data_IF_595769172755
#
_entry.id   IF_595769172755
#
_cell.length_a   1.000
_cell.length_b   1.000
_cell.length_c   1.000
_cell.angle_alpha   90.00
_cell.angle_beta   90.00
_cell.angle_gamma   90.00
#
_symmetry.space_group_name_H-M   'P 1'
#
loop_
_entity.id
_entity.type
_entity.pdbx_description
1 polymer ?
#
# COMPACT_ATOMS: atom_id res chain seq x y z
N UNK A 1 7.81 20.28 6.28
CA UNK A 1 6.92 18.86 5.82
C UNK A 1 7.92 18.71 4.06
N UNK A 2 7.50 17.44 3.99
CA UNK A 2 8.42 16.59 3.04
C UNK A 2 7.04 15.55 2.54
N UNK A 3 7.12 15.36 1.04
CA UNK A 3 5.95 14.35 0.69
C UNK A 3 6.76 13.50 0.17
N UNK A 4 7.47 12.30 0.21
CA UNK A 4 7.87 11.22 -0.23
C UNK A 4 7.03 10.13 -1.04
N UNK A 5 7.26 9.92 -2.20
CA UNK A 5 6.38 8.70 -3.23
C UNK A 5 7.50 7.39 -3.02
N UNK A 6 6.82 6.60 -2.66
CA UNK A 6 7.52 5.19 -2.17
C UNK A 6 7.02 4.50 -3.38
N UNK A 7 7.99 3.74 -4.57
CA UNK A 7 7.58 2.75 -5.30
C UNK A 7 6.84 1.38 -4.66
N UNK A 8 6.93 0.61 -5.78
CA UNK A 8 6.29 -1.29 -5.31
C UNK A 8 6.77 -1.51 -3.64
N UNK A 9 6.48 -1.28 -2.71
CA UNK A 9 7.01 -2.38 -1.80
C UNK A 9 6.77 -3.49 -1.79
N UNK A 10 5.77 -4.15 -2.09
CA UNK A 10 5.14 -5.79 -2.27
C UNK A 10 5.60 -6.85 -1.14
N UNK A 11 5.25 -5.92 0.34
CA UNK A 11 5.69 -6.66 1.30
C UNK A 11 7.27 -6.88 1.78
N UNK A 12 8.10 -6.04 1.22
CA UNK A 12 8.96 -5.77 2.06
C UNK A 12 9.24 -5.12 3.05
N UNK A 13 8.50 -5.24 4.30
CA UNK A 13 8.31 -4.01 5.20
C UNK A 13 9.39 -3.67 5.90
N UNK A 14 10.38 -4.81 6.09
CA UNK A 14 11.54 -4.09 6.87
C UNK A 14 12.16 -3.30 6.03
N UNK A 15 12.11 -3.39 5.18
CA UNK A 15 13.41 -2.48 4.08
C UNK A 15 12.50 -1.27 3.89
N UNK A 16 10.76 -0.84 3.93
CA UNK A 16 9.95 0.26 4.46
C UNK A 16 10.64 0.72 5.65
N UNK A 17 10.54 -0.06 6.78
CA UNK A 17 10.99 0.33 7.86
C UNK A 17 12.49 1.26 8.00
N UNK A 18 13.63 0.35 7.32
CA UNK A 18 14.62 1.07 7.28
C UNK A 18 14.89 2.23 6.34
N UNK A 19 14.37 2.09 5.41
CA UNK A 19 14.12 3.51 4.22
C UNK A 19 13.62 4.78 5.27
N UNK A 20 12.40 4.48 6.29
CA UNK A 20 11.67 5.65 6.81
C UNK A 20 12.36 6.24 7.61
N UNK A 21 13.10 4.93 8.75
CA UNK A 21 14.43 5.46 9.10
C UNK A 21 15.30 6.78 9.12
N UNK A 22 15.59 6.19 7.98
CA UNK A 22 16.93 6.74 7.09
C UNK A 22 16.39 8.20 6.46
N UNK A 23 15.25 8.41 6.62
CA UNK A 23 15.04 9.97 5.92
C UNK A 23 14.48 10.37 6.69
N UNK A 24 14.47 10.27 8.51
CA UNK A 24 13.62 10.32 9.44
C UNK A 24 12.52 10.99 9.31
N UNK A 25 11.61 9.99 9.14
CA UNK A 25 10.28 10.13 8.40
C UNK A 25 9.11 10.46 9.88
N UNK A 26 8.52 11.55 9.80
CA UNK A 26 7.98 11.89 10.81
C UNK A 26 6.05 11.89 10.63
N UNK A 27 5.32 10.83 10.75
CA UNK A 27 4.10 10.99 10.72
C UNK A 27 3.10 11.97 10.75
N UNK A 28 3.33 12.46 11.48
CA UNK A 28 2.97 14.22 11.53
C UNK A 28 3.13 15.12 10.51
N UNK A 29 4.09 15.21 9.95
CA UNK A 29 4.57 16.45 9.46
C UNK A 29 4.56 16.20 8.15
N UNK A 30 5.43 14.77 8.05
CA UNK A 30 5.96 14.39 6.23
C UNK A 30 4.19 13.69 5.80
N UNK A 31 4.42 13.59 4.48
CA UNK A 31 3.52 12.67 3.83
C UNK A 31 4.35 11.74 3.10
N UNK A 32 3.36 10.58 2.96
CA UNK A 32 3.87 9.54 2.12
C UNK A 32 2.84 8.81 0.82
N UNK A 33 3.55 8.82 -0.02
CA UNK A 33 2.56 8.26 -1.39
C UNK A 33 3.20 7.41 -2.00
N UNK A 34 1.99 6.38 -1.41
CA UNK A 34 2.51 4.73 -2.25
C UNK A 34 1.77 4.58 -3.48
N UNK A 35 2.86 4.34 -4.10
CA UNK A 35 2.59 4.23 -5.57
C UNK A 35 1.86 3.09 -6.28
N UNK A 36 1.46 2.06 -5.43
CA UNK A 36 0.64 1.06 -5.42
C UNK A 36 1.64 -0.39 -5.45
N UNK A 37 1.29 -1.45 -5.66
CA UNK A 37 1.63 -2.75 -5.23
C UNK A 37 2.70 -2.80 -3.88
N UNK A 38 1.78 -2.72 -2.50
CA UNK A 38 2.53 -2.81 -1.31
C UNK A 38 2.31 -4.18 -0.97
N UNK A 39 1.57 -4.92 -2.01
CA UNK A 39 1.77 -6.69 -1.26
C UNK A 39 2.20 -7.22 -2.50
N UNK A 40 2.31 -8.50 -1.90
CA UNK A 40 2.66 -9.60 -2.68
C UNK A 40 4.04 -9.61 -3.24
N UNK A 41 4.69 -11.14 -3.43
CA UNK A 41 6.32 -10.89 -4.05
C UNK A 41 7.02 -10.91 -2.52
N UNK A 42 6.99 -10.16 -1.31
CA UNK A 42 7.78 -9.96 -0.26
C UNK A 42 7.38 -10.80 1.18
N UNK A 43 8.21 -10.98 2.11
CA UNK A 43 7.33 -12.06 3.14
C UNK A 43 6.73 -11.31 4.10
N UNK A 44 6.35 -10.23 4.34
CA UNK A 44 5.24 -9.26 4.89
C UNK A 44 4.44 -8.63 4.18
N UNK A 45 3.51 -8.62 3.75
CA UNK A 45 2.75 -8.79 2.91
C UNK A 45 1.23 -7.95 4.34
N UNK A 46 0.91 -8.49 5.10
CA UNK A 46 -0.09 -8.29 6.21
C UNK A 46 0.56 -6.61 6.89
N UNK A 47 2.36 -7.06 7.17
CA UNK A 47 2.78 -5.99 8.31
C UNK A 47 2.80 -4.60 7.41
N UNK A 48 2.67 -4.70 6.45
CA UNK A 48 3.12 -3.86 5.13
C UNK A 48 1.81 -2.95 5.38
N UNK A 49 0.82 -3.77 4.91
CA UNK A 49 -0.55 -3.59 4.47
C UNK A 49 -1.28 -2.68 6.06
N UNK A 50 -1.17 -3.38 7.20
CA UNK A 50 -1.62 -2.89 8.55
C UNK A 50 -0.96 -1.61 8.42
N UNK A 51 0.59 -1.36 8.15
CA UNK A 51 1.32 -0.10 8.72
C UNK A 51 0.60 1.07 8.11
N UNK A 52 0.19 0.88 6.88
CA UNK A 52 -0.24 2.07 5.91
C UNK A 52 -1.60 2.33 5.98
N UNK A 53 -2.23 0.87 6.04
CA UNK A 53 -3.55 1.55 6.95
C UNK A 53 -3.74 2.37 8.29
N UNK A 54 -3.06 1.81 9.28
CA UNK A 54 -2.96 2.55 10.22
C UNK A 54 -2.05 3.79 10.42
N UNK A 55 -1.68 4.49 9.58
CA UNK A 55 -0.38 5.59 9.62
C UNK A 55 -1.05 6.20 9.89
N UNK A 56 -0.89 7.01 10.71
CA UNK A 56 -1.11 8.45 11.78
C UNK A 56 -1.04 9.84 10.74
N UNK A 57 -1.13 11.03 11.12
CA UNK A 57 -1.09 11.76 10.18
C UNK A 57 -2.30 12.31 9.22
N UNK A 58 -1.82 13.49 8.07
CA UNK A 58 -2.74 13.37 7.11
C UNK A 58 -2.14 14.07 5.86
N UNK A 59 -2.87 13.50 4.70
CA UNK A 59 -2.10 13.27 3.48
C UNK A 59 -1.58 12.07 2.89
N UNK A 60 -1.54 11.27 3.92
CA UNK A 60 -1.01 10.30 3.18
C UNK A 60 -2.30 9.37 2.00
N UNK A 61 -1.18 9.11 0.89
CA UNK A 61 -2.29 8.43 -0.27
C UNK A 61 -1.63 6.90 -0.69
N UNK A 62 -2.17 6.26 -1.09
CA UNK A 62 -1.87 4.75 -1.91
C UNK A 62 -2.85 5.01 -3.07
N UNK A 63 -2.60 4.72 -4.12
CA UNK A 63 -3.12 4.22 -5.38
C UNK A 63 -3.14 2.52 -5.61
N UNK A 64 -4.24 1.99 -6.11
CA UNK A 64 -4.12 0.08 -6.49
C UNK A 64 -3.04 -0.08 -7.59
N UNK A 65 -2.27 -0.97 -7.17
CA UNK A 65 -1.27 -1.59 -8.28
C UNK A 65 -1.83 -2.75 -8.68
N UNK A 66 -1.52 -3.36 -9.92
CA UNK A 66 -1.96 -4.58 -10.25
C UNK A 66 -2.34 -5.59 -9.30
N UNK A 67 -0.92 -6.19 -8.55
CA UNK A 67 -0.38 -6.74 -6.97
C UNK A 67 -1.98 -6.42 -6.32
N UNK A 68 -1.96 -5.42 -5.78
CA UNK A 68 -3.20 -4.67 -4.21
C UNK A 68 -4.57 -5.07 -5.20
N UNK A 69 -4.95 -5.06 -6.41
CA UNK A 69 -5.68 -5.66 -7.25
C UNK A 69 -5.91 -6.84 -7.32
N UNK A 70 -5.14 -7.74 -8.04
CA UNK A 70 -4.92 -9.26 -7.25
C UNK A 70 -5.64 -9.68 -6.00
N UNK A 71 -4.89 -9.11 -4.80
CA UNK A 71 -5.17 -9.67 -3.47
C UNK A 71 -6.64 -9.46 -3.44
N UNK A 72 -7.39 -8.20 -3.76
CA UNK A 72 -8.97 -7.91 -3.79
C UNK A 72 -9.62 -8.71 -4.14
N UNK A 73 -9.18 -9.42 -5.92
CA UNK A 73 -10.09 -10.24 -6.88
C UNK A 73 -9.82 -11.83 -6.13
N UNK A 74 -8.81 -11.93 -5.31
CA UNK A 74 -8.75 -13.36 -4.66
C UNK A 74 -9.55 -13.54 -3.18
N UNK A 75 -8.87 -12.71 -2.51
CA UNK A 75 -10.46 -12.18 -1.32
C UNK A 75 -11.73 -12.52 -1.96
N UNK A 76 -12.23 -11.86 -3.04
CA UNK A 76 -13.64 -11.88 -3.58
C UNK A 76 -13.97 -13.22 -4.11
N UNK A 77 -12.90 -14.02 -4.18
CA UNK A 77 -13.22 -15.09 -5.02
C UNK A 77 -13.45 -15.31 -6.44
N UNK A 78 -13.24 -13.80 -6.86
CA UNK A 78 -13.09 -13.77 -8.63
C UNK A 78 -11.90 -14.27 -9.18
N UNK A 79 -10.78 -15.02 -8.53
CA UNK A 79 -9.55 -15.05 -9.02
C UNK A 79 -8.86 -16.35 -7.71
N UNK A 80 -8.52 -17.36 -8.59
CA UNK A 80 -7.61 -18.04 -7.31
C UNK A 80 -5.86 -17.61 -7.02
N UNK A 81 -5.22 -17.38 -6.55
CA UNK A 81 -3.98 -17.58 -5.63
C UNK A 81 -3.28 -18.60 -6.44
N UNK A 82 -2.05 -17.62 -7.06
CA UNK A 82 -0.84 -18.58 -7.67
C UNK A 82 0.17 -19.42 -6.59
N UNK A 83 0.47 -20.01 -6.49
CA UNK A 83 1.66 -20.88 -6.19
C UNK A 83 2.63 -19.86 -5.63
N UNK A 84 2.83 -19.23 -6.56
CA UNK A 84 3.94 -17.92 -5.70
C UNK A 84 3.55 -16.73 -5.10
N UNK A 85 2.12 -16.83 -4.73
CA UNK A 85 1.45 -15.08 -4.09
C UNK A 85 1.40 -15.47 -2.64
N UNK A 86 2.36 -14.28 -2.03
CA UNK A 86 2.72 -14.26 -0.65
C UNK A 86 1.27 -13.32 -0.09
N UNK A 87 0.37 -13.77 -0.49
CA UNK A 87 -0.79 -12.81 0.31
C UNK A 87 -2.21 -13.51 1.43
N UNK A 88 -1.42 -14.71 1.28
CA UNK A 88 -1.87 -15.82 2.54
C UNK A 88 -2.64 -15.10 3.90
N UNK A 89 -1.11 -14.65 4.38
CA UNK A 89 -1.57 -13.73 5.74
C UNK A 89 -2.73 -12.46 6.09
N UNK A 90 -3.03 -12.33 5.10
CA UNK A 90 -4.06 -10.99 4.75
C UNK A 90 -4.67 -11.78 5.20
N UNK A 91 -5.00 -12.76 4.12
CA UNK A 91 -6.48 -13.79 3.62
C UNK A 91 -6.96 -14.44 4.73
N UNK A 92 -5.49 -14.46 5.78
CA UNK A 92 -5.97 -15.38 7.13
C UNK A 92 -6.01 -14.50 8.30
N UNK A 93 -5.62 -13.21 8.16
CA UNK A 93 -6.10 -12.22 9.42
C UNK A 93 -7.28 -11.86 9.72
N UNK A 94 -7.06 -12.18 11.11
CA UNK A 94 -8.44 -11.69 11.92
C UNK A 94 -9.13 -10.23 11.61
N UNK A 95 -8.18 -9.31 11.21
CA UNK A 95 -8.69 -7.82 10.89
C UNK A 95 -8.93 -7.77 9.68
N UNK A 96 -8.57 -8.75 8.71
CA UNK A 96 -8.71 -9.51 7.21
C UNK A 96 -10.29 -8.47 6.18
N UNK A 97 -11.33 -8.51 7.17
CA UNK A 97 -12.44 -7.38 6.85
C UNK A 97 -11.97 -6.50 6.58
N UNK A 98 -11.65 -5.29 7.53
CA UNK A 98 -10.90 -4.12 7.77
C UNK A 98 -10.28 -3.62 6.84
N UNK A 99 -9.22 -4.51 6.58
CA UNK A 99 -8.59 -4.41 5.93
C UNK A 99 -8.20 -4.23 4.30
N UNK A 100 -9.44 -5.22 4.06
CA UNK A 100 -9.85 -5.55 2.62
C UNK A 100 -10.94 -4.36 1.76
N UNK A 101 -11.63 -3.98 3.23
CA UNK A 101 -12.87 -2.58 3.08
C UNK A 101 -11.69 -1.20 2.53
N UNK A 102 -11.23 -1.19 3.73
CA UNK A 102 -10.15 0.10 3.01
C UNK A 102 -9.58 -0.27 2.07
N UNK A 103 -9.05 -1.45 1.71
CA UNK A 103 -8.17 -1.29 0.31
C UNK A 103 -9.37 -1.37 -1.14
N UNK A 104 -10.26 -1.76 -0.93
CA UNK A 104 -11.04 -1.34 -1.99
C UNK A 104 -11.45 -0.26 -1.84
N UNK A 105 -11.47 1.02 -0.95
CA UNK A 105 -11.73 2.24 -0.93
C UNK A 105 -10.59 3.55 -1.55
N UNK A 106 -9.32 2.79 -1.27
CA UNK A 106 -8.35 3.51 -2.28
C UNK A 106 -8.25 3.84 -4.03
N UNK A 107 -7.77 4.93 -4.33
CA UNK A 107 -8.19 4.94 -5.21
C UNK A 107 -7.24 4.35 -6.75
N UNK A 108 -7.29 4.98 -8.02
CA UNK A 108 -6.42 4.16 -8.61
C UNK A 108 -5.42 5.72 -9.11
N UNK A 109 -5.74 7.08 -9.28
CA UNK A 109 -5.45 7.93 -9.24
C UNK A 109 -5.24 8.92 -7.86
N UNK A 110 -4.07 9.37 -7.52
CA UNK A 110 -4.36 10.98 -6.60
C UNK A 110 -3.67 12.27 -7.33
N UNK A 111 -4.44 12.85 -7.14
CA UNK A 111 -4.26 14.49 -7.93
C UNK A 111 -3.99 15.22 -6.25
N UNK A 112 -2.78 16.21 -6.19
CA UNK A 112 -2.34 16.89 -5.55
C UNK A 112 -2.47 18.46 -6.14
N UNK A 113 -3.25 19.39 -5.43
CA UNK A 113 -3.73 20.65 -6.37
C UNK A 113 -2.63 21.87 -5.89
N UNK A 114 -2.10 21.47 -4.91
CA UNK A 114 -1.21 22.15 -4.28
C UNK A 114 0.45 22.39 -5.09
N UNK A 115 0.62 21.30 -5.68
CA UNK A 115 2.06 20.72 -5.95
C UNK A 115 1.06 20.78 -7.67
N UNK A 116 0.49 20.52 -8.46
CA UNK A 116 -0.02 20.11 -9.44
C UNK A 116 0.45 18.90 -10.17
N UNK A 117 0.54 17.87 -9.14
CA UNK A 117 1.17 16.28 -9.36
C UNK A 117 0.04 15.04 -9.08
N UNK A 118 0.07 14.38 -10.35
CA UNK A 118 -0.61 13.32 -10.44
C UNK A 118 -0.28 12.01 -9.91
N UNK A 119 -0.33 11.29 -9.38
CA UNK A 119 0.40 10.14 -9.03
C UNK A 119 -0.75 8.50 -9.60
N UNK A 120 -0.27 8.14 -10.36
CA UNK A 120 -0.93 6.38 -10.67
C UNK A 120 -0.21 5.32 -10.34
N UNK A 121 0.09 4.19 -10.18
CA UNK A 121 0.66 2.79 -10.60
C UNK A 121 1.55 2.47 -12.22
N UNK A 122 0.60 2.78 -12.70
CA UNK A 122 0.99 2.55 -14.39
C UNK A 122 0.83 3.82 -15.15
N UNK A 123 0.67 3.89 -16.27
CA UNK A 123 0.35 5.32 -17.10
C UNK A 123 -0.82 5.69 -17.26
N UNK A 124 -1.14 6.81 -17.79
CA UNK A 124 -2.48 7.63 -18.07
C UNK A 124 -3.72 6.90 -18.70
#
# INVERSE_FOLDING_TARGET
MATYAIGDVQGCFSVLEKLLTKINFDANDDRLWFAGDVVNRGPKSLETLRFIRHLKGQGHALVLGNHDLHLLACAANLRECNSGDTIQDILQAEDRADLLQWLRQCPLLVYDEAFDMVMTHAGL
#
